data_IF_450839343411
#
_entry.id   IF_450839343411
#
_cell.length_a   1.000
_cell.length_b   1.000
_cell.length_c   1.000
_cell.angle_alpha   90.00
_cell.angle_beta   90.00
_cell.angle_gamma   90.00
#
_symmetry.space_group_name_H-M   'P 1'
#
loop_
_entity.id
_entity.type
_entity.pdbx_description
1 polymer ?
#
# COMPACT_ATOMS: atom_id res chain seq x y z
N UNK A 1 10.33 -3.62 4.41
CA UNK A 1 10.00 -4.70 5.02
C UNK A 1 10.77 -5.31 5.56
N UNK A 2 10.69 -6.15 6.73
CA UNK A 2 11.92 -6.78 7.86
C UNK A 2 10.72 -7.23 8.72
N UNK A 3 10.95 -8.26 8.04
CA UNK A 3 10.16 -9.51 8.99
C UNK A 3 11.40 -10.63 10.19
N UNK A 4 11.23 -11.24 10.36
CA UNK A 4 11.76 -11.93 11.72
C UNK A 4 12.55 -13.11 10.91
N UNK A 5 12.87 -13.83 9.41
CA UNK A 5 13.58 -14.13 8.53
C UNK A 5 13.48 -13.38 6.92
N UNK A 6 13.00 -12.72 7.26
CA UNK A 6 13.05 -11.82 5.88
C UNK A 6 13.25 -10.45 5.53
N UNK A 7 14.10 -9.87 4.88
CA UNK A 7 13.94 -8.43 4.51
C UNK A 7 13.95 -7.89 3.20
N UNK A 8 13.49 -7.08 2.94
CA UNK A 8 13.47 -6.67 1.41
C UNK A 8 12.90 -5.48 1.38
N UNK A 9 13.55 -4.14 0.26
CA UNK A 9 13.50 -3.21 -0.16
C UNK A 9 12.46 -2.74 -1.10
N UNK A 10 11.72 -1.94 -0.79
CA UNK A 10 10.66 -1.54 -1.84
C UNK A 10 10.97 -0.03 -2.70
N UNK A 11 11.29 -0.22 -3.95
CA UNK A 11 10.77 1.22 -4.38
C UNK A 11 9.82 2.35 -4.29
N UNK A 12 9.65 3.21 -3.54
CA UNK A 12 8.84 4.03 -4.20
C UNK A 12 8.30 3.74 -5.89
N UNK A 13 7.10 4.23 -6.49
CA UNK A 13 6.53 3.88 -7.24
C UNK A 13 7.09 5.28 -8.10
N UNK A 14 7.46 5.51 -9.04
CA UNK A 14 8.10 6.77 -9.85
C UNK A 14 7.28 7.39 -10.57
N UNK A 15 6.60 8.50 -10.28
CA UNK A 15 5.79 9.63 -10.58
C UNK A 15 6.52 10.87 -10.51
N UNK A 16 6.03 11.68 -11.54
CA UNK A 16 5.98 13.35 -11.36
C UNK A 16 5.05 13.67 -10.28
N UNK A 17 4.82 13.98 -9.14
CA UNK A 17 4.06 14.27 -8.02
C UNK A 17 3.64 15.83 -8.20
N UNK A 18 2.33 16.08 -8.24
CA UNK A 18 1.46 17.30 -8.10
C UNK A 18 1.72 18.05 -6.62
N UNK A 19 1.79 16.89 -5.48
CA UNK A 19 1.64 17.28 -4.27
C UNK A 19 2.04 15.81 -3.62
N UNK A 20 2.67 15.78 -2.37
CA UNK A 20 3.01 14.58 -1.54
C UNK A 20 1.87 15.11 -0.09
N UNK A 21 1.14 15.94 -0.05
CA UNK A 21 -0.02 15.90 1.12
C UNK A 21 -0.25 14.66 1.26
N UNK A 22 -0.22 13.85 2.40
CA UNK A 22 -0.93 12.90 2.41
C UNK A 22 -0.64 11.13 1.54
N UNK A 23 0.59 11.22 1.42
CA UNK A 23 1.28 10.33 0.66
C UNK A 23 1.62 8.85 2.07
N UNK A 24 2.13 9.44 3.01
CA UNK A 24 2.19 8.19 4.29
C UNK A 24 0.56 7.98 4.51
N UNK A 25 -0.24 9.00 4.54
CA UNK A 25 -1.14 8.25 5.37
C UNK A 25 -2.10 7.59 4.33
N UNK A 26 -1.83 7.60 2.91
CA UNK A 26 -2.94 6.91 1.94
C UNK A 26 -1.66 5.53 1.91
N UNK A 27 -0.52 5.35 1.96
CA UNK A 27 0.26 4.68 2.00
C UNK A 27 -0.11 3.55 3.02
N UNK A 28 -0.51 3.73 4.40
CA UNK A 28 -1.21 3.06 5.55
C UNK A 28 -2.39 2.66 5.44
N UNK A 29 -2.96 3.56 5.07
CA UNK A 29 -4.48 2.90 4.13
C UNK A 29 -4.30 1.81 3.45
N UNK A 30 -3.42 1.84 2.44
CA UNK A 30 -2.84 1.20 1.40
C UNK A 30 -2.51 0.02 2.06
N UNK A 31 -1.64 -0.41 3.24
CA UNK A 31 -1.55 -1.36 3.92
C UNK A 31 -2.15 -2.07 4.65
N UNK A 32 -2.82 -1.67 5.36
CA UNK A 32 -4.35 -2.07 5.75
C UNK A 32 -5.46 -2.55 5.23
N UNK A 33 -5.53 -2.24 3.84
CA UNK A 33 -6.59 -2.24 2.63
C UNK A 33 -6.13 -3.73 2.96
N UNK A 34 -5.08 -4.10 2.09
CA UNK A 34 -4.07 -5.26 1.34
C UNK A 34 -4.06 -6.43 2.67
N UNK A 35 -3.99 -5.47 3.91
CA UNK A 35 -4.38 -7.20 4.80
C UNK A 35 -5.60 -7.55 5.01
N UNK A 36 -6.44 -6.52 5.45
CA UNK A 36 -8.19 -6.46 4.88
C UNK A 36 -8.34 -7.82 3.45
N UNK A 37 -7.76 -7.21 2.80
CA UNK A 37 -8.19 -8.20 1.38
C UNK A 37 -7.97 -9.56 0.96
N UNK A 38 -6.90 -9.59 1.34
CA UNK A 38 -5.96 -10.89 2.44
C UNK A 38 -6.62 -11.90 3.68
N UNK A 39 -7.40 -11.24 4.13
CA UNK A 39 -7.89 -11.78 5.31
C UNK A 39 -6.83 -11.96 6.21
N UNK A 40 -5.69 -11.28 6.25
CA UNK A 40 -4.60 -11.43 7.46
C UNK A 40 -4.94 -10.75 8.96
N UNK A 41 -5.00 -11.70 9.57
CA UNK A 41 -4.91 -11.30 11.27
C UNK A 41 -3.93 -10.99 11.80
N UNK A 42 -3.56 -10.28 12.98
CA UNK A 42 -2.68 -10.20 13.89
C UNK A 42 -1.88 -11.29 13.83
N UNK A 43 -2.70 -12.43 14.15
CA UNK A 43 -1.95 -14.03 14.35
C UNK A 43 -1.35 -14.57 13.12
N UNK A 44 -1.81 -14.08 12.27
CA UNK A 44 -1.19 -14.45 10.70
C UNK A 44 0.38 -13.92 10.35
N UNK A 45 0.57 -12.65 10.98
CA UNK A 45 1.90 -12.11 10.34
C UNK A 45 2.55 -12.23 10.69
N UNK A 46 3.00 -13.21 11.73
CA UNK A 46 4.45 -13.72 11.72
C UNK A 46 4.51 -15.17 10.19
N UNK A 47 3.32 -15.35 9.76
CA UNK A 47 3.91 -16.51 8.98
C UNK A 47 3.76 -15.75 7.59
N UNK A 48 3.69 -14.44 7.48
CA UNK A 48 3.33 -14.04 5.92
C UNK A 48 4.96 -14.27 5.29
N UNK A 49 4.67 -15.07 4.23
CA UNK A 49 5.86 -14.75 3.55
C UNK A 49 6.24 -13.65 2.68
N UNK A 50 7.02 -13.80 1.61
CA UNK A 50 7.48 -12.45 0.49
C UNK A 50 6.76 -12.36 0.04
N UNK A 51 5.66 -13.15 -1.18
CA UNK A 51 4.62 -13.13 -1.83
C UNK A 51 3.61 -12.62 -1.32
N UNK A 52 3.39 -12.76 0.24
CA UNK A 52 2.19 -11.90 0.83
C UNK A 52 2.60 -10.44 1.20
N UNK A 53 3.76 -10.26 1.98
CA UNK A 53 4.01 -9.28 1.65
C UNK A 53 4.30 -8.54 0.44
N UNK A 54 4.49 -8.65 -0.79
CA UNK A 54 4.36 -7.94 -2.19
C UNK A 54 3.38 -7.12 -2.29
N UNK A 55 2.38 -8.20 -2.15
CA UNK A 55 0.80 -7.67 -2.00
C UNK A 55 0.99 -6.65 -1.55
N UNK A 56 0.75 -7.20 -0.24
CA UNK A 56 0.40 -5.58 0.92
C UNK A 56 1.10 -4.64 0.52
N UNK A 57 2.27 -4.37 0.24
CA UNK A 57 3.01 -3.46 -0.19
C UNK A 57 2.92 -2.54 -0.98
N UNK A 58 2.50 -3.48 -2.12
CA UNK A 58 2.23 -2.79 -3.47
C UNK A 58 0.99 -1.61 -3.50
N UNK A 59 -0.29 -2.24 -2.46
CA UNK A 59 -1.55 -1.83 -2.42
C UNK A 59 -1.08 -0.69 -1.81
N UNK A 60 -0.10 -0.45 -0.43
CA UNK A 60 0.60 1.01 0.19
C UNK A 60 1.30 1.67 -1.03
N UNK A 61 2.19 1.08 -1.72
CA UNK A 61 2.63 1.78 -2.27
C UNK A 61 1.93 2.89 -3.93
N UNK A 62 0.78 1.64 -4.25
CA UNK A 62 -0.12 2.12 -5.25
C UNK A 62 -0.67 3.22 -4.75
N UNK A 63 -1.17 2.97 -3.57
CA UNK A 63 -2.20 4.13 -2.71
C UNK A 63 -1.49 5.48 -2.70
N UNK A 64 -0.03 5.64 -2.46
CA UNK A 64 0.76 6.59 -2.10
C UNK A 64 0.66 7.38 -3.24
N UNK A 65 1.19 6.59 -4.52
CA UNK A 65 1.49 6.66 -5.62
C UNK A 65 0.45 8.07 -5.92
N UNK A 66 -1.07 7.40 -6.03
CA UNK A 66 -2.18 8.14 -6.64
C UNK A 66 -2.41 9.34 -6.23
N UNK A 67 -2.00 9.21 -4.68
CA UNK A 67 -2.56 10.42 -3.79
C UNK A 67 -2.12 11.93 -4.23
N UNK A 68 -0.76 11.41 -4.59
CA UNK A 68 0.73 12.72 -5.10
C UNK A 68 0.17 13.00 -6.89
N UNK A 69 -0.79 12.50 -7.18
CA UNK A 69 -1.24 13.01 -8.76
C UNK A 69 -2.04 14.21 -8.43
N UNK A 70 -2.37 14.45 -7.26
CA UNK A 70 -3.36 15.45 -7.15
C UNK A 70 -3.30 16.78 -5.52
N UNK A 71 -4.15 17.52 -6.06
CA UNK A 71 -3.89 18.81 -4.26
C UNK A 71 -4.78 18.11 -3.48
N UNK A 72 -5.38 17.08 -3.59
CA UNK A 72 -6.52 16.00 -2.51
C UNK A 72 -5.92 15.55 -1.74
N UNK A 73 -5.93 15.01 -0.48
CA UNK A 73 -5.15 14.20 0.43
C UNK A 73 -5.95 12.52 0.83
N UNK A 74 -7.11 12.52 -0.29
CA UNK A 74 -7.76 11.21 -0.54
C UNK A 74 -7.67 10.79 -2.00
N UNK A 75 -8.10 9.52 -1.71
CA UNK A 75 -8.04 8.54 -3.16
C UNK A 75 -9.29 8.94 -4.17
N UNK A 76 -9.21 8.85 -5.20
CA UNK A 76 -10.40 9.27 -6.23
C UNK A 76 -11.52 7.93 -5.84
N UNK A 77 -13.00 8.19 -6.40
CA UNK A 77 -13.65 6.49 -6.74
C UNK A 77 -12.55 5.95 -7.89
N UNK A 78 -12.28 6.57 -8.71
CA UNK A 78 -12.09 5.90 -9.96
C UNK A 78 -10.91 5.07 -9.52
N UNK A 79 -9.92 5.61 -8.59
CA UNK A 79 -8.64 4.80 -8.14
C UNK A 79 -9.46 3.47 -7.62
N UNK A 80 -10.57 3.29 -6.71
CA UNK A 80 -10.72 2.72 -5.57
C UNK A 80 -11.54 1.92 -6.68
N UNK A 81 -12.63 1.80 -7.41
CA UNK A 81 -13.37 0.82 -8.44
C UNK A 81 -11.88 0.15 -8.80
N UNK A 82 -10.50 0.24 -8.68
CA UNK A 82 -9.68 -0.90 -9.53
C UNK A 82 -9.62 -1.88 -8.94
N UNK A 83 -9.65 -1.75 -7.59
CA UNK A 83 -9.83 -2.47 -6.58
C UNK A 83 -10.92 -3.08 -5.88
N UNK A 84 -11.99 -2.34 -6.65
CA UNK A 84 -13.03 -3.54 -6.57
C UNK A 84 -13.23 -4.97 -7.12
N UNK A 85 -12.92 -4.96 -7.69
CA UNK A 85 -12.49 -6.01 -9.05
C UNK A 85 -11.71 -7.53 -8.50
#
# INVERSE_FOLDING_TARGET
MRGEHFSKHYEARSIEPVSTVGAGDNFNAGILFGLLRARVRRVDLPTLNERDWDAIINCGLDFAAEVCQSYDNYLSVEFAEKYAL
#
